data_IF_445821799823
#
_entry.id   IF_445821799823
#
_cell.length_a   1.000
_cell.length_b   1.000
_cell.length_c   1.000
_cell.angle_alpha   90.00
_cell.angle_beta   90.00
_cell.angle_gamma   90.00
#
_symmetry.space_group_name_H-M   'P 1'
#
loop_
_entity.id
_entity.type
_entity.pdbx_description
1 polymer ?
#
# COMPACT_ATOMS: atom_id res chain seq x y z
N UNK A 1 -4.69 0.94 10.06
CA UNK A 1 -5.19 -0.34 9.39
C UNK A 1 -4.54 -0.62 8.26
N UNK A 2 -3.78 -0.16 7.43
CA UNK A 2 -2.61 -0.22 6.38
C UNK A 2 -1.18 1.02 6.45
N UNK A 3 0.11 0.26 6.02
CA UNK A 3 1.19 1.22 6.09
C UNK A 3 1.46 0.97 4.54
N UNK A 4 2.75 1.79 4.27
CA UNK A 4 3.36 1.32 3.09
C UNK A 4 4.33 0.62 3.04
N UNK A 5 5.34 -0.05 2.91
CA UNK A 5 6.25 -0.80 3.03
C UNK A 5 7.44 0.00 1.86
N UNK A 6 8.58 0.50 2.41
CA UNK A 6 8.90 1.17 1.11
C UNK A 6 10.35 0.12 0.75
N UNK A 7 10.60 -0.55 1.77
CA UNK A 7 11.37 -2.12 1.21
C UNK A 7 10.56 -3.02 -0.16
N UNK A 8 9.86 -3.37 0.31
CA UNK A 8 8.63 -4.00 -0.86
C UNK A 8 7.86 -3.03 -2.08
N UNK A 9 7.66 -1.98 -1.32
CA UNK A 9 7.40 -0.40 -2.50
C UNK A 9 5.70 -0.92 -2.57
N UNK A 10 4.88 -2.17 -1.47
CA UNK A 10 3.30 -1.89 -1.63
C UNK A 10 2.69 -1.52 -0.08
N UNK A 11 1.79 -1.34 -0.02
CA UNK A 11 0.69 -1.33 0.83
C UNK A 11 0.60 -2.45 1.79
N UNK A 12 0.74 -2.79 3.12
CA UNK A 12 0.80 -3.87 3.91
C UNK A 12 -0.06 -3.65 4.80
N UNK A 13 -1.57 -4.36 4.96
CA UNK A 13 -2.85 -4.64 6.28
C UNK A 13 -1.97 -4.75 7.63
N UNK A 14 -1.94 -3.73 8.49
CA UNK A 14 -1.78 -4.33 9.75
C UNK A 14 -3.09 -4.94 10.31
N UNK A 15 -4.26 -4.65 10.17
CA UNK A 15 -5.30 -5.85 10.71
C UNK A 15 -6.05 -6.86 9.63
N UNK A 16 -7.05 -7.55 9.57
CA UNK A 16 -7.25 -8.11 8.93
C UNK A 16 -8.47 -7.30 7.69
N UNK A 17 -9.12 -5.80 8.45
CA UNK A 17 -9.88 -5.16 8.39
C UNK A 17 -8.84 -3.83 7.28
N UNK A 18 -7.71 -4.00 7.31
CA UNK A 18 -6.91 -3.13 6.25
C UNK A 18 -6.73 -4.26 4.94
N UNK A 19 -6.61 -5.75 4.83
CA UNK A 19 -6.47 -5.96 4.09
C UNK A 19 -7.55 -5.61 2.39
N UNK A 20 -8.78 -4.89 2.32
CA UNK A 20 -9.19 -4.46 1.57
C UNK A 20 -8.69 -3.25 0.61
N UNK A 21 -8.44 -2.15 1.52
CA UNK A 21 -7.93 -1.31 1.46
C UNK A 21 -6.49 -1.56 0.68
N UNK A 22 -5.41 -2.03 1.78
CA UNK A 22 -4.39 -2.92 1.15
C UNK A 22 -3.84 -2.85 -0.52
N UNK A 23 -5.40 -4.21 -0.68
CA UNK A 23 -5.30 -4.82 -2.57
C UNK A 23 -6.10 -3.15 -3.33
N UNK A 24 -6.99 -2.45 -2.52
CA UNK A 24 -7.20 -1.62 -3.53
C UNK A 24 -6.44 -0.33 -3.77
N UNK A 25 -5.52 -0.33 -2.82
CA UNK A 25 -4.10 0.79 -3.39
C UNK A 25 -2.87 0.06 -4.04
N UNK A 26 -2.66 -1.10 -3.68
CA UNK A 26 -1.53 -2.02 -4.84
C UNK A 26 -2.12 -1.76 -6.26
N UNK A 27 -3.40 -1.49 -6.11
CA UNK A 27 -3.80 -1.73 -8.01
C UNK A 27 -3.22 -0.43 -8.35
N UNK A 28 -3.55 0.92 -7.70
CA UNK A 28 -3.34 2.02 -8.48
C UNK A 28 -1.67 2.19 -8.48
N UNK A 29 -1.24 1.97 -9.47
CA UNK A 29 0.12 1.86 -10.18
C UNK A 29 0.38 3.79 -9.71
N UNK A 30 0.07 4.94 -10.41
CA UNK A 30 0.49 6.15 -9.76
C UNK A 30 0.58 6.26 -8.43
N UNK A 31 -0.37 6.07 -7.80
CA UNK A 31 -0.65 5.84 -6.48
C UNK A 31 0.75 5.18 -5.50
N UNK A 32 1.41 4.31 -6.01
CA UNK A 32 2.98 3.32 -5.67
C UNK A 32 3.82 4.17 -6.10
N UNK A 33 3.81 4.35 -7.39
CA UNK A 33 5.13 5.29 -7.64
C UNK A 33 5.55 6.71 -7.32
N UNK A 34 4.38 7.57 -6.94
CA UNK A 34 4.12 8.49 -6.06
C UNK A 34 4.79 8.10 -4.95
N UNK A 35 4.51 7.49 -4.23
CA UNK A 35 4.55 6.67 -2.50
C UNK A 35 6.14 6.29 -2.37
N UNK A 36 6.69 5.54 -3.62
CA UNK A 36 8.22 5.18 -4.04
C UNK A 36 8.72 6.51 -4.13
N UNK A 37 8.84 7.61 -4.45
CA UNK A 37 9.40 8.89 -4.62
C UNK A 37 9.02 9.56 -3.44
N UNK A 38 8.97 9.82 -2.22
CA UNK A 38 8.89 10.25 -0.97
C UNK A 38 9.78 9.56 -0.63
#
# INVERSE_FOLDING_TARGET
>A
FVYFDSDKGYYIAKTEFGKPSAEYWNKNKDLIEQRRSY
#
